data_IF_183431466035
#
_entry.id   IF_183431466035
#
_cell.length_a   1.000
_cell.length_b   1.000
_cell.length_c   1.000
_cell.angle_alpha   90.00
_cell.angle_beta   90.00
_cell.angle_gamma   90.00
#
_symmetry.space_group_name_H-M   'P 1'
#
loop_
_entity.id
_entity.type
_entity.pdbx_description
1 polymer ?
#
# COMPACT_ATOMS: atom_id res chain seq x y z
N UNK A 1 -10.26 3.67 8.71
CA UNK A 1 -9.13 3.32 7.73
C UNK A 1 -7.94 2.66 7.84
N UNK A 2 -8.03 1.39 7.62
CA UNK A 2 -7.39 0.38 8.00
C UNK A 2 -6.04 0.09 7.72
N UNK A 3 -4.86 0.51 8.81
CA UNK A 3 -3.34 0.81 8.39
C UNK A 3 -3.08 -0.84 8.61
N UNK A 4 -2.55 -1.43 6.94
CA UNK A 4 -1.98 -2.65 6.80
C UNK A 4 -0.57 -2.68 7.06
N UNK A 5 -0.23 -1.68 6.88
CA UNK A 5 1.83 -1.60 7.18
C UNK A 5 2.60 -0.60 8.12
N UNK A 6 3.36 -0.61 8.93
CA UNK A 6 4.67 0.48 9.02
C UNK A 6 5.27 0.04 9.36
N UNK A 7 6.19 0.73 8.42
CA UNK A 7 7.76 0.43 8.36
C UNK A 7 8.41 1.72 8.25
N UNK A 8 9.80 1.97 8.45
CA UNK A 8 10.48 3.29 8.16
C UNK A 8 9.57 4.47 8.35
N UNK A 9 8.96 5.09 9.06
CA UNK A 9 8.08 5.56 8.75
C UNK A 9 7.07 5.74 7.58
N UNK A 10 6.43 4.87 7.12
CA UNK A 10 5.86 4.78 5.86
C UNK A 10 4.71 4.05 6.33
N UNK A 11 3.55 4.90 6.71
CA UNK A 11 2.34 4.38 6.47
C UNK A 11 1.55 3.72 5.71
N UNK A 12 1.32 2.20 5.18
CA UNK A 12 0.29 1.77 4.28
C UNK A 12 -1.07 1.07 4.51
N UNK A 13 -1.96 2.10 3.93
CA UNK A 13 -3.59 2.03 4.33
C UNK A 13 -4.14 1.53 3.10
N UNK A 14 -5.35 1.12 3.26
CA UNK A 14 -6.12 0.48 2.45
C UNK A 14 -7.36 0.72 2.33
N UNK A 15 -8.35 1.65 1.52
CA UNK A 15 -9.57 1.79 1.52
C UNK A 15 -10.79 0.60 1.42
N UNK A 16 -11.62 0.96 1.92
CA UNK A 16 -12.89 -0.07 1.90
C UNK A 16 -13.38 0.12 0.73
N UNK A 17 -14.09 -0.69 -0.27
CA UNK A 17 -14.92 -0.27 -1.06
C UNK A 17 -13.97 0.28 -2.16
N UNK A 18 -13.25 0.57 -2.42
CA UNK A 18 -11.95 1.84 -3.08
C UNK A 18 -12.17 0.55 -4.85
N UNK A 19 -12.20 1.36 -6.03
CA UNK A 19 -12.23 1.13 -7.41
C UNK A 19 -10.84 1.12 -8.07
N UNK A 20 -11.22 0.67 -8.87
CA UNK A 20 -9.96 -0.28 -9.93
C UNK A 20 -9.08 0.98 -10.48
N UNK A 21 -8.17 0.88 -10.60
CA UNK A 21 -6.72 -0.30 -10.11
C UNK A 21 -6.97 -0.84 -9.21
N UNK A 22 -6.43 -2.10 -8.81
CA UNK A 22 -5.89 -2.61 -7.68
C UNK A 22 -4.74 -1.28 -6.74
N UNK A 23 -5.03 -1.11 -5.57
CA UNK A 23 -4.08 0.25 -4.98
C UNK A 23 -4.18 0.14 -3.62
N UNK A 24 -2.57 0.77 -3.38
CA UNK A 24 -2.75 0.91 -1.80
C UNK A 24 -2.39 2.45 -1.96
N UNK A 25 -2.48 3.55 -0.53
CA UNK A 25 -2.01 4.55 -0.38
C UNK A 25 -0.63 3.95 0.98
N UNK A 26 0.59 5.26 1.20
CA UNK A 26 2.01 5.25 1.15
C UNK A 26 1.67 6.20 1.60
N UNK A 27 1.98 7.02 3.09
CA UNK A 27 2.43 8.02 3.77
C UNK A 27 3.36 8.33 4.29
N UNK A 28 4.09 9.17 4.04
CA UNK A 28 5.53 9.74 4.61
C UNK A 28 5.60 10.80 4.60
N UNK A 29 5.49 11.04 6.41
CA UNK A 29 5.65 12.68 6.84
C UNK A 29 4.04 13.29 6.00
N UNK A 30 4.54 14.58 5.42
CA UNK A 30 3.51 15.14 4.60
C UNK A 30 3.09 14.88 3.16
N UNK A 31 4.33 13.33 2.75
CA UNK A 31 3.84 12.87 1.34
C UNK A 31 3.31 11.74 1.31
N UNK A 32 2.29 12.00 0.48
CA UNK A 32 1.28 10.62 0.10
C UNK A 32 1.34 10.52 -1.13
N UNK A 33 1.34 8.85 -1.85
CA UNK A 33 1.30 8.26 -2.94
C UNK A 33 -0.22 7.16 -2.68
N UNK A 34 -0.17 6.93 -4.07
CA UNK A 34 -1.69 5.99 -4.54
C UNK A 34 -0.41 4.93 -5.46
N UNK A 35 0.07 3.75 -5.10
CA UNK A 35 1.02 2.91 -5.66
C UNK A 35 0.00 1.62 -6.13
N UNK A 36 0.23 1.37 -7.65
CA UNK A 36 -0.73 0.17 -8.12
C UNK A 36 -0.06 -1.06 -7.49
N UNK A 37 -0.93 -1.92 -7.10
CA UNK A 37 0.09 -3.23 -7.00
C UNK A 37 0.27 -4.61 -7.55
N UNK A 38 -0.19 -3.97 -8.77
CA UNK A 38 0.42 -5.49 -9.64
C UNK A 38 1.90 -4.76 -10.52
N UNK A 39 2.08 -3.28 -10.86
CA UNK A 39 2.84 -2.98 -11.63
C UNK A 39 4.26 -2.36 -10.20
N UNK A 40 3.70 -1.64 -9.02
CA UNK A 40 4.30 -0.70 -8.57
C UNK A 40 4.25 0.90 -9.04
N UNK A 41 3.40 1.43 -10.01
CA UNK A 41 3.60 2.44 -10.74
C UNK A 41 2.72 3.32 -9.91
N UNK A 42 3.35 4.61 -9.50
CA UNK A 42 2.70 5.45 -8.61
C UNK A 42 1.34 6.40 -9.27
N UNK A 43 0.38 5.90 -8.83
CA UNK A 43 -0.39 6.74 -9.63
C UNK A 43 -1.01 7.93 -9.59
N UNK A 44 -0.76 8.40 -8.10
CA UNK A 44 -1.46 9.54 -7.76
C UNK A 44 -0.29 10.31 -6.57
N UNK A 45 -0.11 11.29 -6.60
CA UNK A 45 1.23 12.00 -5.77
C UNK A 45 2.37 11.39 -5.66
N UNK A 46 2.91 11.30 -4.32
CA UNK A 46 4.68 10.81 -4.89
C UNK A 46 5.31 11.11 -3.43
N UNK A 47 6.37 10.31 -2.98
CA UNK A 47 7.06 10.26 -2.01
C UNK A 47 8.37 10.25 -2.85
N UNK A 48 9.34 11.01 -1.43
CA UNK A 48 10.88 10.80 -2.18
C UNK A 48 11.30 9.75 -2.11
N UNK A 49 13.04 9.68 -3.11
CA UNK A 49 12.86 8.65 -3.96
C UNK A 49 13.10 7.57 -2.55
N UNK A 50 13.90 7.68 -1.60
CA UNK A 50 14.16 6.67 -1.08
C UNK A 50 12.96 6.02 -0.37
N UNK A 51 12.23 6.61 0.32
CA UNK A 51 10.87 6.29 0.78
C UNK A 51 10.25 5.10 -0.31
N UNK A 52 9.87 5.50 -1.42
CA UNK A 52 9.20 5.04 -2.61
C UNK A 52 10.15 3.46 -3.30
N UNK A 53 11.20 3.73 -2.72
CA UNK A 53 12.50 2.33 -3.25
C UNK A 53 12.05 1.29 -2.14
N UNK A 54 11.61 1.86 -1.12
CA UNK A 54 11.48 1.01 0.26
C UNK A 54 10.26 0.50 -0.10
N UNK A 55 8.96 0.92 -0.35
CA UNK A 55 7.86 0.96 -0.46
C UNK A 55 7.61 -0.20 -1.71
N UNK A 56 8.66 -0.15 -2.88
CA UNK A 56 8.73 -1.06 -3.78
C UNK A 56 9.36 -2.08 -3.51
N UNK A 57 10.17 -2.38 -2.66
CA UNK A 57 10.61 -3.79 -2.58
C UNK A 57 9.74 -4.61 -1.42
N UNK A 58 8.78 -3.49 -0.45
CA UNK A 58 8.03 -4.23 0.61
C UNK A 58 6.99 -4.66 -0.61
N UNK A 59 6.19 -4.18 -1.94
CA UNK A 59 5.33 -4.93 -2.21
C UNK A 59 5.87 -5.38 -3.27
N UNK A 60 7.33 -5.66 -3.98
CA UNK A 60 7.59 -6.69 -4.22
C UNK A 60 7.53 -8.36 -3.30
N UNK A 61 7.59 -8.22 -2.13
CA UNK A 61 8.12 -9.24 -1.60
C UNK A 61 6.15 -9.54 -0.97
N UNK A 62 5.27 -8.82 -0.61
CA UNK A 62 3.98 -9.04 -0.02
C UNK A 62 3.27 -8.74 -1.26
N UNK A 63 3.43 -8.88 -2.78
CA UNK A 63 2.62 -8.77 -3.36
C UNK A 63 1.07 -9.20 -3.53
N UNK A 64 1.49 -10.86 -3.36
CA UNK A 64 -0.12 -11.56 -2.96
C UNK A 64 -0.74 -11.43 -1.87
N UNK A 65 -0.33 -10.95 -0.80
CA UNK A 65 -0.84 -10.71 0.81
C UNK A 65 -1.75 -9.41 0.13
N UNK A 66 -0.96 -7.94 -0.32
CA UNK A 66 -1.53 -7.02 -0.74
C UNK A 66 -2.98 -7.14 -1.82
N UNK A 67 -2.96 -8.14 -3.14
CA UNK A 67 -4.17 -8.67 -3.72
C UNK A 67 -4.85 -9.01 -2.70
N UNK A 68 -4.98 -10.15 -1.91
CA UNK A 68 -5.68 -10.76 -1.04
C UNK A 68 -6.58 -9.73 -0.10
N UNK A 69 -5.76 -8.82 0.37
CA UNK A 69 -6.44 -7.39 1.38
C UNK A 69 -7.15 -6.62 0.22
N UNK A 70 -6.48 -6.23 -0.89
CA UNK A 70 -8.01 -5.88 -1.78
C UNK A 70 -9.10 -6.27 -2.28
N UNK A 71 -9.27 -7.47 -2.30
CA UNK A 71 -10.15 -8.26 -2.42
C UNK A 71 -10.85 -8.31 -1.00
N UNK A 72 -10.77 -8.48 0.00
CA UNK A 72 -10.93 -8.62 1.15
C UNK A 72 -11.88 -6.76 1.49
N UNK A 73 -10.88 -6.23 1.45
CA UNK A 73 -11.40 -4.42 1.33
C UNK A 73 -12.44 -3.84 0.42
N UNK A 74 -12.27 -4.87 -0.97
CA UNK A 74 -13.57 -4.40 -1.93
C UNK A 74 -14.65 -4.71 -1.72
N UNK A 75 -15.06 -6.31 -0.94
CA UNK A 75 -15.93 -6.53 -0.41
C UNK A 75 -16.76 -6.08 0.78
N UNK A 76 -15.79 -4.73 1.06
CA UNK A 76 -16.16 -4.52 2.13
C UNK A 76 -15.66 -4.88 3.81
N UNK A 77 -14.93 -6.18 3.38
CA UNK A 77 -14.10 -6.66 5.13
C UNK A 77 -12.77 -5.90 4.94
N UNK A 78 -12.41 -6.33 6.52
CA UNK A 78 -11.23 -5.69 6.96
C UNK A 78 -10.26 -6.61 6.25
N UNK A 79 -9.19 -5.48 5.71
CA UNK A 79 -7.52 -5.74 5.36
C UNK A 79 -6.75 -6.03 6.63
N UNK A 80 -6.25 -7.63 6.12
CA UNK A 80 -5.33 -8.00 7.41
C UNK A 80 -3.98 -7.21 7.72
N UNK A 81 -3.31 -7.42 8.35
CA UNK A 81 -1.77 -6.54 8.58
C UNK A 81 -0.95 -7.44 7.76
N UNK A 82 -0.29 -6.87 7.03
CA UNK A 82 1.01 -7.33 6.42
C UNK A 82 2.32 -7.06 7.01
N UNK A 83 3.70 -7.75 7.16
CA UNK A 83 4.86 -7.79 8.20
C UNK A 83 5.60 -6.40 7.43
N UNK A 84 6.24 -5.96 8.15
CA UNK A 84 6.74 -4.62 7.43
C UNK A 84 8.00 -4.66 7.05
N UNK A 85 8.64 -4.17 6.41
CA UNK A 85 9.67 -3.97 5.69
C UNK A 85 10.99 -4.41 6.79
N UNK A 86 12.21 -5.43 6.47
CA UNK A 86 13.05 -5.93 7.62
C UNK A 86 14.11 -4.76 7.57
#
# INVERSE_FOLDING_TARGET
MPRISLFYGIAITMYFYDHEPPHFHAQYAEHHAVIAIGSGEVLVGGLPTRALKLVGEWRSLHREELEADWDRARGGGTPEPIDPLA
#
